data_IF_768687242615
#
_entry.id   IF_768687242615
#
_cell.length_a   1.000
_cell.length_b   1.000
_cell.length_c   1.000
_cell.angle_alpha   90.00
_cell.angle_beta   90.00
_cell.angle_gamma   90.00
#
_symmetry.space_group_name_H-M   'P 1'
#
loop_
_entity.id
_entity.type
_entity.pdbx_description
1 polymer ?
#
# COMPACT_ATOMS: atom_id res chain seq x y z
N UNK A 1 -18.33 8.04 -10.29
CA UNK A 1 -16.70 7.59 -10.65
C UNK A 1 -15.72 8.38 -9.17
N UNK A 2 -14.53 7.95 -8.66
CA UNK A 2 -14.69 7.98 -7.61
C UNK A 2 -13.27 9.13 -7.54
N UNK A 3 -13.64 9.95 -6.81
CA UNK A 3 -13.24 11.77 -6.71
C UNK A 3 -12.21 11.67 -5.47
N UNK A 4 -11.05 11.44 -5.92
CA UNK A 4 -10.10 12.29 -4.96
C UNK A 4 -9.35 13.19 -5.34
N UNK A 5 -9.15 14.11 -4.22
CA UNK A 5 -8.14 15.39 -4.44
C UNK A 5 -6.59 14.65 -3.46
N UNK A 6 -5.90 14.75 -5.02
CA UNK A 6 -4.79 14.44 -4.54
C UNK A 6 -3.50 14.62 -3.81
N UNK A 7 -4.30 16.33 -3.57
CA UNK A 7 -3.02 17.45 -2.84
C UNK A 7 -3.79 17.42 -1.36
N UNK A 8 -4.57 17.01 -0.89
CA UNK A 8 -4.96 15.93 0.33
C UNK A 8 -5.09 14.66 0.81
N UNK A 9 -4.81 13.96 -0.47
CA UNK A 9 -4.61 12.24 -0.08
C UNK A 9 -3.45 11.79 0.39
N UNK A 10 -3.20 10.73 1.09
CA UNK A 10 -1.86 10.27 1.77
C UNK A 10 -2.14 8.57 1.30
N UNK A 11 -1.13 7.95 1.16
CA UNK A 11 -1.18 6.11 0.93
C UNK A 11 -0.64 5.65 1.99
N UNK A 12 -1.12 5.04 3.02
CA UNK A 12 -1.22 4.06 4.37
C UNK A 12 -0.78 2.49 3.85
N UNK A 13 0.54 2.03 4.10
CA UNK A 13 0.63 0.78 3.94
C UNK A 13 0.52 -0.10 4.83
N UNK A 14 -0.06 -0.88 5.17
CA UNK A 14 -0.04 -1.59 6.94
C UNK A 14 0.29 -2.88 6.55
N UNK A 15 1.51 -3.21 7.62
CA UNK A 15 2.25 -4.52 7.58
C UNK A 15 2.61 -5.46 6.36
N UNK A 16 2.92 -4.82 5.20
CA UNK A 16 3.75 -5.61 4.33
C UNK A 16 4.88 -5.65 4.40
N UNK A 17 5.36 -6.67 5.46
CA UNK A 17 6.95 -7.15 6.00
C UNK A 17 7.00 -8.32 5.92
N UNK A 18 8.41 -8.77 5.48
CA UNK A 18 8.18 -10.46 5.54
C UNK A 18 8.01 -11.40 6.70
N UNK A 19 7.80 -10.82 7.90
CA UNK A 19 6.99 -11.33 9.45
C UNK A 19 5.79 -11.53 9.08
N UNK A 20 4.90 -11.28 8.04
CA UNK A 20 3.10 -10.34 8.43
C UNK A 20 3.34 -11.30 7.14
N UNK A 21 3.61 -11.27 5.61
CA UNK A 21 3.51 -12.11 4.59
C UNK A 21 2.70 -13.23 4.48
N UNK A 22 3.30 -14.06 5.49
CA UNK A 22 2.70 -15.91 6.23
C UNK A 22 1.34 -15.77 6.65
N UNK A 23 0.89 -14.89 6.77
CA UNK A 23 -0.51 -14.51 7.70
C UNK A 23 -1.41 -14.38 6.11
N UNK A 24 -1.23 -13.87 5.06
CA UNK A 24 -2.10 -13.57 3.98
C UNK A 24 -2.94 -14.88 3.67
N UNK A 25 -4.07 -15.37 4.03
CA UNK A 25 -5.20 -16.66 4.01
C UNK A 25 -5.55 -16.11 2.98
N UNK A 26 -5.72 -15.65 2.19
CA UNK A 26 -6.92 -14.66 1.19
C UNK A 26 -7.98 -13.81 1.66
N UNK A 27 -8.53 -13.26 -0.17
CA UNK A 27 -8.80 -14.10 -1.11
C UNK A 27 -7.72 -13.65 -1.94
N UNK A 28 -6.92 -12.44 -1.41
CA UNK A 28 -5.52 -12.18 -2.01
C UNK A 28 -4.22 -13.32 -1.67
N UNK A 29 -3.39 -13.19 -2.88
CA UNK A 29 -1.95 -13.97 -2.23
C UNK A 29 -1.01 -12.51 -1.59
N UNK A 30 -0.47 -13.00 -0.46
CA UNK A 30 0.45 -11.84 -0.31
C UNK A 30 1.19 -11.08 -1.60
N UNK A 31 2.01 -11.62 -1.94
CA UNK A 31 2.62 -11.19 -3.61
C UNK A 31 1.40 -10.29 -4.36
N UNK A 32 0.47 -10.39 -4.26
CA UNK A 32 -0.37 -9.51 -5.35
C UNK A 32 -0.71 -9.18 -4.45
N UNK A 33 -0.91 -8.45 -3.20
CA UNK A 33 -1.11 -7.06 -2.09
C UNK A 33 0.33 -6.06 -2.23
N UNK A 34 1.06 -6.89 -1.98
CA UNK A 34 2.79 -6.52 -2.23
C UNK A 34 3.20 -5.02 -3.73
N UNK A 35 2.49 -6.20 -4.74
CA UNK A 35 2.41 -5.81 -6.35
C UNK A 35 1.32 -4.73 -6.18
N UNK A 36 -0.32 -4.48 -6.03
CA UNK A 36 -0.68 -3.89 -5.80
C UNK A 36 -0.58 -2.64 -5.18
N UNK A 37 0.09 -2.73 -3.51
CA UNK A 37 0.39 -1.69 -2.69
C UNK A 37 1.69 -1.10 -3.54
N UNK A 38 2.42 -1.54 -3.90
CA UNK A 38 3.88 -0.94 -5.12
C UNK A 38 3.57 0.09 -6.07
N UNK A 39 2.20 -0.44 -6.45
CA UNK A 39 1.81 0.66 -7.80
C UNK A 39 1.20 1.56 -7.05
N UNK A 40 0.37 1.12 -6.04
CA UNK A 40 -0.06 2.63 -5.47
C UNK A 40 0.84 3.52 -4.79
N UNK A 41 2.14 2.78 -4.60
CA UNK A 41 2.91 3.66 -3.46
C UNK A 41 3.55 4.30 -5.32
N UNK A 42 4.15 3.89 -6.15
CA UNK A 42 4.24 4.60 -7.14
C UNK A 42 3.47 5.89 -7.86
N UNK A 43 2.05 5.54 -7.77
CA UNK A 43 1.21 6.64 -8.16
C UNK A 43 1.54 7.99 -7.18
N UNK A 44 1.49 7.25 -5.64
CA UNK A 44 1.54 8.57 -4.83
C UNK A 44 3.04 9.38 -4.78
N UNK A 45 4.20 8.67 -5.12
CA UNK A 45 5.14 9.20 -5.15
C UNK A 45 4.92 10.06 -6.43
N UNK A 46 4.64 9.78 -7.57
CA UNK A 46 4.48 10.90 -8.42
C UNK A 46 3.88 11.50 -8.60
N UNK A 47 2.66 11.62 -7.66
CA UNK A 47 1.90 12.98 -7.37
C UNK A 47 2.62 13.76 -5.99
N UNK A 48 3.63 13.78 -6.14
CA UNK A 48 4.69 14.34 -4.75
C UNK A 48 3.85 13.76 -3.58
N UNK A 49 2.85 12.64 -3.17
CA UNK A 49 1.95 13.03 -1.96
C UNK A 49 2.43 12.09 -1.06
N UNK A 50 2.64 11.70 0.12
CA UNK A 50 3.19 10.64 1.33
C UNK A 50 2.62 9.23 1.00
N UNK A 51 3.48 8.77 1.37
CA UNK A 51 3.50 7.35 1.74
C UNK A 51 3.95 7.10 3.03
N UNK A 52 3.00 6.20 3.24
CA UNK A 52 3.66 5.84 5.27
C UNK A 52 3.37 4.28 5.30
N UNK A 53 5.01 3.65 5.43
CA UNK A 53 4.90 2.41 5.24
C UNK A 53 4.84 1.80 6.92
N UNK A 54 4.15 1.53 6.98
CA UNK A 54 3.70 0.70 8.40
C UNK A 54 4.01 -0.34 8.94
N UNK A 55 4.84 -0.64 9.88
CA UNK A 55 5.25 -1.66 10.53
C UNK A 55 5.35 -2.36 11.81
N UNK A 56 4.77 -3.52 12.07
CA UNK A 56 4.51 -4.21 13.54
C UNK A 56 5.99 -5.02 13.96
N UNK A 57 6.35 -4.84 14.80
CA UNK A 57 7.31 -5.67 15.95
C UNK A 57 6.91 -5.92 17.35
#
# INVERSE_FOLDING_TARGET
MLELDAKTTALVVIDLQEGILPFAGGPHTADEVVNRAGKLAAKFRASGQPVFLVRVG
#
